data_IF_900369181829
#
_entry.id   IF_900369181829
#
_cell.length_a   1.000
_cell.length_b   1.000
_cell.length_c   1.000
_cell.angle_alpha   90.00
_cell.angle_beta   90.00
_cell.angle_gamma   90.00
#
_symmetry.space_group_name_H-M   'P 1'
#
loop_
_entity.id
_entity.type
_entity.pdbx_description
1 polymer ?
#
# COMPACT_ATOMS: atom_id res chain seq x y z
N UNK A 1 24.25 -22.97 15.97
CA UNK A 1 24.71 -22.54 14.76
C UNK A 1 23.66 -21.05 14.27
N UNK A 2 24.38 -20.17 13.82
CA UNK A 2 24.29 -19.09 13.71
C UNK A 2 23.01 -19.21 12.15
N UNK A 3 21.90 -18.38 12.24
CA UNK A 3 20.43 -18.65 11.57
C UNK A 3 20.79 -17.43 10.65
N UNK A 4 21.53 -16.91 10.29
CA UNK A 4 22.23 -15.81 9.39
C UNK A 4 22.53 -16.30 7.88
N UNK A 5 21.20 -15.69 7.03
CA UNK A 5 20.77 -15.44 5.83
C UNK A 5 21.63 -14.54 5.15
N UNK A 6 22.60 -14.62 4.16
CA UNK A 6 23.38 -13.54 3.13
C UNK A 6 22.42 -13.45 2.28
N UNK A 7 22.16 -11.98 1.96
CA UNK A 7 21.16 -11.55 0.87
C UNK A 7 21.87 -10.81 -0.13
N UNK A 8 21.61 -11.19 -1.69
CA UNK A 8 22.86 -10.07 -2.37
C UNK A 8 22.08 -10.38 -3.49
N UNK A 9 20.98 -10.65 -3.34
CA UNK A 9 19.99 -10.53 -4.51
C UNK A 9 19.81 -9.01 -5.77
N UNK A 10 20.41 -9.22 -6.96
CA UNK A 10 20.65 -8.00 -7.89
C UNK A 10 18.80 -7.66 -7.56
N UNK A 11 18.68 -6.33 -7.56
CA UNK A 11 16.96 -6.06 -7.56
C UNK A 11 16.39 -5.79 -9.32
N UNK A 12 17.57 -6.10 -10.32
CA UNK A 12 17.12 -5.77 -11.51
C UNK A 12 16.95 -7.42 -12.05
N UNK A 13 16.04 -7.77 -12.52
CA UNK A 13 15.82 -8.95 -13.08
C UNK A 13 16.62 -9.40 -14.68
N UNK A 14 16.25 -8.38 -15.31
CA UNK A 14 16.89 -8.29 -16.95
C UNK A 14 16.67 -6.85 -17.73
N UNK A 15 17.79 -6.47 -18.21
CA UNK A 15 17.71 -5.08 -18.97
C UNK A 15 16.72 -5.71 -20.09
N UNK A 16 15.72 -4.44 -20.71
CA UNK A 16 14.86 -4.46 -21.62
C UNK A 16 15.27 -3.59 -22.94
N UNK A 17 16.03 -2.63 -22.57
CA UNK A 17 16.74 -1.44 -23.20
C UNK A 17 18.13 -1.30 -22.11
N UNK A 18 19.70 -0.62 -22.94
CA UNK A 18 20.14 -0.01 -22.18
C UNK A 18 19.77 0.76 -21.19
N UNK A 19 18.46 1.27 -21.34
CA UNK A 19 18.20 2.20 -20.13
C UNK A 19 16.69 1.96 -19.41
N UNK A 20 16.43 0.91 -19.67
CA UNK A 20 15.45 0.02 -19.09
C UNK A 20 15.28 -1.35 -18.04
N UNK A 21 15.78 -0.68 -17.12
CA UNK A 21 15.70 -2.26 -16.26
C UNK A 21 14.14 -2.67 -15.75
N UNK A 22 14.10 -3.92 -15.88
CA UNK A 22 13.08 -4.56 -14.96
C UNK A 22 13.67 -4.74 -14.21
N UNK A 23 12.61 -4.39 -12.80
CA UNK A 23 13.28 -4.80 -11.58
C UNK A 23 11.84 -5.65 -10.73
N UNK A 24 12.80 -6.72 -10.17
CA UNK A 24 11.75 -7.20 -8.87
C UNK A 24 10.80 -6.76 -8.26
N UNK A 25 10.89 -5.38 -7.66
CA UNK A 25 9.99 -4.72 -7.48
C UNK A 25 8.89 -4.19 -7.89
N UNK A 26 9.19 -3.82 -9.26
CA UNK A 26 7.74 -3.36 -10.32
C UNK A 26 7.27 -4.93 -10.32
N UNK A 27 7.86 -5.64 -11.02
CA UNK A 27 7.59 -7.28 -11.29
C UNK A 27 6.40 -7.54 -10.39
N UNK A 28 6.26 -7.35 -9.14
CA UNK A 28 5.79 -8.31 -7.99
C UNK A 28 4.49 -7.22 -7.48
N UNK A 29 4.84 -5.69 -7.52
CA UNK A 29 4.14 -4.82 -7.52
C UNK A 29 3.17 -4.90 -8.70
N UNK A 30 3.08 -5.31 -9.64
CA UNK A 30 2.16 -5.83 -10.26
C UNK A 30 1.37 -6.84 -10.77
N UNK A 31 2.50 -7.75 -9.84
CA UNK A 31 1.54 -9.36 -10.11
C UNK A 31 0.38 -8.81 -8.75
N UNK A 32 1.19 -8.23 -7.33
CA UNK A 32 0.02 -8.18 -6.25
C UNK A 32 -1.03 -7.53 -6.74
N UNK A 33 -1.02 -6.11 -7.77
CA UNK A 33 -2.55 -5.70 -7.97
C UNK A 33 -3.23 -5.95 -8.85
N UNK A 34 -2.87 -7.26 -9.99
CA UNK A 34 -3.39 -8.14 -10.80
C UNK A 34 -4.01 -9.29 -10.06
N UNK A 35 -3.20 -9.96 -8.64
CA UNK A 35 -3.87 -10.94 -8.05
C UNK A 35 -4.98 -10.11 -6.58
N UNK A 36 -4.86 -8.85 -6.75
CA UNK A 36 -5.83 -8.03 -5.89
C UNK A 36 -7.02 -8.02 -6.66
N UNK A 37 -6.86 -6.88 -7.78
CA UNK A 37 -7.84 -7.13 -8.72
C UNK A 37 -8.67 -8.18 -8.97
N UNK A 38 -8.22 -9.51 -9.49
CA UNK A 38 -8.39 -11.18 -9.65
C UNK A 38 -9.34 -11.53 -8.38
N UNK A 39 -8.85 -11.46 -7.32
CA UNK A 39 -9.76 -11.44 -5.63
C UNK A 39 -10.99 -11.32 -5.96
N UNK A 40 -10.70 -9.95 -6.22
CA UNK A 40 -12.42 -8.93 -5.80
C UNK A 40 -12.96 -9.24 -6.95
N UNK A 41 -12.46 -9.48 -8.47
CA UNK A 41 -13.31 -9.92 -9.50
C UNK A 41 -14.06 -11.07 -9.55
N UNK A 42 -13.84 -12.13 -8.49
CA UNK A 42 -13.90 -13.42 -8.13
C UNK A 42 -15.36 -12.79 -7.38
N UNK A 43 -15.14 -12.38 -6.27
CA UNK A 43 -15.97 -11.65 -5.23
C UNK A 43 -16.89 -11.28 -6.59
N UNK A 44 -17.23 -10.10 -6.99
CA UNK A 44 -18.24 -9.57 -7.82
C UNK A 44 -19.00 -10.59 -8.65
N UNK A 45 -18.06 -11.74 -9.08
CA UNK A 45 -18.85 -12.90 -10.35
C UNK A 45 -19.37 -13.62 -9.39
N UNK A 46 -19.22 -13.53 -7.93
CA UNK A 46 -19.68 -14.94 -6.86
C UNK A 46 -21.36 -13.72 -6.22
N UNK A 47 -21.11 -12.80 -6.46
CA UNK A 47 -21.93 -12.02 -5.85
C UNK A 47 -23.07 -11.19 -7.27
N UNK A 48 -23.19 -11.97 -7.94
CA UNK A 48 -23.31 -11.70 -9.69
C UNK A 48 -23.56 -10.17 -10.14
N UNK A 49 -22.53 -9.15 -9.56
CA UNK A 49 -22.62 -8.16 -9.57
C UNK A 49 -21.58 -7.86 -11.35
N UNK A 50 -21.96 -6.63 -11.96
CA UNK A 50 -21.38 -6.08 -13.36
C UNK A 50 -20.27 -6.27 -12.95
N UNK A 51 -19.08 -7.08 -13.64
CA UNK A 51 -17.35 -6.99 -13.95
C UNK A 51 -17.23 -5.54 -14.57
N UNK A 52 -17.76 -5.13 -15.33
CA UNK A 52 -17.49 -3.76 -16.20
C UNK A 52 -17.53 -2.71 -15.10
N UNK A 53 -18.07 -3.03 -14.08
CA UNK A 53 -18.39 -2.10 -13.20
C UNK A 53 -17.05 -2.08 -12.31
N UNK A 54 -16.63 -3.49 -12.47
CA UNK A 54 -14.71 -3.12 -11.10
C UNK A 54 -13.61 -2.38 -12.23
N UNK A 55 -13.93 -3.20 -13.46
CA UNK A 55 -12.88 -2.27 -14.32
C UNK A 55 -12.99 -1.01 -14.47
N UNK A 56 -14.16 -0.34 -13.91
CA UNK A 56 -14.25 1.16 -14.00
C UNK A 56 -13.93 1.56 -12.88
N UNK A 57 -14.06 0.88 -11.82
CA UNK A 57 -12.99 1.09 -10.46
C UNK A 57 -11.86 1.14 -10.81
N UNK A 58 -11.14 0.24 -11.38
CA UNK A 58 -9.80 0.10 -11.53
C UNK A 58 -9.61 1.42 -11.81
N UNK A 59 -10.15 1.87 -13.10
CA UNK A 59 -9.86 3.30 -13.88
C UNK A 59 -9.53 4.73 -12.98
N UNK A 60 -10.94 4.56 -12.26
CA UNK A 60 -11.24 5.64 -11.20
C UNK A 60 -9.62 5.26 -10.18
N UNK A 61 -9.39 4.42 -9.48
CA UNK A 61 -8.30 4.47 -8.46
C UNK A 61 -7.06 4.62 -8.86
N UNK A 62 -6.60 4.24 -10.48
CA UNK A 62 -5.52 4.18 -11.44
C UNK A 62 -5.07 5.69 -11.39
N UNK A 63 -7.00 6.81 -11.89
CA UNK A 63 -6.61 7.91 -12.10
C UNK A 63 -6.20 8.73 -11.20
N UNK A 64 -7.15 8.15 -9.89
CA UNK A 64 -7.13 9.16 -9.07
C UNK A 64 -5.74 8.92 -7.70
N UNK A 65 -5.03 8.13 -8.06
CA UNK A 65 -3.72 8.03 -7.37
C UNK A 65 -2.83 9.07 -8.13
N UNK A 66 -2.95 8.64 -9.57
CA UNK A 66 -1.91 9.15 -10.34
C UNK A 66 -1.86 10.93 -10.52
N UNK A 67 -3.04 11.30 -10.03
CA UNK A 67 -3.79 12.61 -10.11
C UNK A 67 -3.38 13.38 -8.71
N UNK A 68 -3.70 12.53 -8.19
CA UNK A 68 -3.54 13.06 -6.35
C UNK A 68 -2.37 12.74 -6.10
N UNK A 69 -0.77 11.91 -6.28
CA UNK A 69 0.07 11.49 -5.91
C UNK A 69 0.73 13.00 -6.76
N UNK A 70 0.68 13.34 -7.65
CA UNK A 70 1.18 13.98 -8.45
C UNK A 70 0.80 15.97 -7.93
N UNK A 71 -0.30 16.10 -7.61
CA UNK A 71 -0.91 17.28 -6.86
C UNK A 71 -0.34 17.27 -5.75
N UNK A 72 -0.71 16.49 -4.75
CA UNK A 72 -0.08 16.23 -3.41
C UNK A 72 1.30 16.89 -3.42
N UNK A 73 2.50 16.66 -4.39
CA UNK A 73 3.83 16.89 -4.43
C UNK A 73 4.04 18.16 -5.07
N UNK A 74 3.13 18.80 -5.98
CA UNK A 74 3.27 20.11 -6.90
C UNK A 74 2.91 20.87 -5.50
N UNK A 75 1.37 20.54 -4.65
CA UNK A 75 1.20 21.81 -3.75
C UNK A 75 2.08 21.39 -2.57
N UNK A 76 2.75 20.51 -2.22
CA UNK A 76 3.07 20.25 -0.64
C UNK A 76 4.87 20.62 -0.37
N UNK A 77 5.40 19.92 -1.78
CA UNK A 77 6.78 19.98 -1.68
C UNK A 77 7.66 21.21 -3.15
N UNK A 78 6.89 21.19 -3.87
CA UNK A 78 7.34 22.48 -4.99
C UNK A 78 6.23 23.46 -5.21
N UNK A 79 5.43 24.14 -4.46
CA UNK A 79 4.51 24.88 -5.06
C UNK A 79 5.18 26.01 -5.81
N UNK A 80 5.89 26.67 -5.79
CA UNK A 80 6.68 27.90 -6.20
C UNK A 80 7.32 27.88 -7.80
N UNK A 81 7.92 26.28 -7.78
CA UNK A 81 8.01 25.82 -9.26
C UNK A 81 7.04 25.34 -9.94
N UNK A 82 5.78 24.99 -9.43
CA UNK A 82 5.09 24.70 -10.50
C UNK A 82 3.55 25.35 -10.38
N UNK A 83 3.92 26.97 -9.84
CA UNK A 83 2.98 28.36 -10.34
C UNK A 83 3.75 28.18 -10.97
N UNK A 84 4.76 28.57 -11.21
CA UNK A 84 5.46 29.11 -12.51
C UNK A 84 5.50 28.29 -14.08
N UNK A 85 5.02 26.82 -13.55
CA UNK A 85 5.45 25.42 -14.83
C UNK A 85 3.95 24.93 -14.83
N UNK A 86 3.01 25.47 -15.00
CA UNK A 86 1.43 25.33 -14.68
C UNK A 86 1.49 23.51 -15.77
N UNK A 87 2.15 23.79 -16.72
CA UNK A 87 1.79 22.19 -17.62
C UNK A 87 2.07 21.52 -17.13
N UNK A 88 3.60 21.76 -16.46
CA UNK A 88 4.23 20.40 -16.11
C UNK A 88 3.68 19.92 -14.88
N UNK A 89 2.68 20.45 -14.56
CA UNK A 89 1.70 19.84 -13.34
C UNK A 89 0.94 18.70 -13.71
N UNK A 90 0.30 18.68 -15.04
CA UNK A 90 -0.54 17.53 -15.46
C UNK A 90 0.30 16.91 -16.71
N UNK A 91 1.21 17.33 -16.86
CA UNK A 91 1.89 16.70 -18.57
C UNK A 91 3.56 16.39 -17.88
N UNK A 92 3.80 14.52 -18.03
CA UNK A 92 5.20 14.25 -18.02
C UNK A 92 5.90 14.97 -18.52
N UNK A 93 6.37 16.00 -18.50
CA UNK A 93 7.02 16.58 -19.31
C UNK A 93 8.26 18.22 -18.37
N UNK A 94 9.52 18.54 -18.32
CA UNK A 94 9.94 19.34 -18.03
C UNK A 94 10.58 20.33 -19.13
N UNK A 95 10.96 21.64 -19.12
CA UNK A 95 10.85 22.88 -19.57
C UNK A 95 13.08 22.87 -19.13
N UNK A 96 13.88 22.03 -20.10
CA UNK A 96 14.81 21.74 -20.12
C UNK A 96 15.82 23.03 -21.49
N UNK A 97 16.87 23.86 -21.34
CA UNK A 97 17.42 24.73 -22.30
C UNK A 97 16.16 25.07 -22.87
N UNK A 98 14.79 25.57 -22.68
CA UNK A 98 14.25 26.33 -23.26
C UNK A 98 12.97 25.39 -24.24
N UNK A 99 13.17 23.91 -24.15
CA UNK A 99 12.48 22.96 -24.71
C UNK A 99 11.77 22.11 -24.17
N UNK A 100 10.85 21.89 -24.13
CA UNK A 100 9.91 20.94 -23.43
C UNK A 100 10.21 19.30 -23.78
N UNK A 101 11.01 18.28 -22.80
CA UNK A 101 11.41 16.91 -22.71
C UNK A 101 10.64 16.27 -21.87
N UNK A 102 9.81 15.06 -22.41
CA UNK A 102 9.46 14.12 -21.99
C UNK A 102 10.55 13.51 -20.68
N UNK A 103 9.82 13.74 -19.37
CA UNK A 103 11.17 12.95 -18.61
C UNK A 103 10.01 12.09 -17.18
N UNK A 104 8.76 11.86 -17.60
CA UNK A 104 8.03 10.76 -17.20
C UNK A 104 7.13 12.11 -15.48
N UNK A 105 6.65 11.60 -14.90
CA UNK A 105 5.98 11.65 -13.46
C UNK A 105 7.21 11.97 -12.65
N UNK A 106 8.44 12.68 -12.68
CA UNK A 106 8.98 12.89 -11.43
C UNK A 106 8.23 13.80 -10.39
N UNK A 107 8.67 13.02 -8.78
CA UNK A 107 7.80 13.84 -7.48
C UNK A 107 6.38 13.35 -7.68
N UNK A 108 5.74 12.24 -6.80
CA UNK A 108 4.70 11.49 -6.51
C UNK A 108 4.31 11.25 -4.79
N UNK A 109 4.09 12.39 -4.27
CA UNK A 109 3.33 12.26 -2.39
C UNK A 109 2.50 11.11 -2.73
N UNK A 110 2.76 10.22 -1.31
CA UNK A 110 2.23 8.63 -1.41
C UNK A 110 0.78 9.39 -0.18
N UNK A 111 1.07 10.59 0.44
CA UNK A 111 -0.15 11.15 0.90
C UNK A 111 -1.35 11.30 0.10
N UNK A 112 -0.77 12.68 -1.19
CA UNK A 112 -1.89 13.05 -2.12
C UNK A 112 -2.30 11.90 -2.80
N UNK A 113 -1.75 10.80 -3.42
CA UNK A 113 -2.10 9.61 -3.79
C UNK A 113 -2.76 8.90 -2.87
N UNK A 114 -2.71 8.53 -1.50
CA UNK A 114 -3.90 7.83 -0.77
C UNK A 114 -5.45 8.90 -0.90
N UNK A 115 -5.41 10.19 -0.68
CA UNK A 115 -6.42 11.43 -0.67
C UNK A 115 -6.98 11.60 -2.18
N UNK A 116 -6.13 11.32 -3.27
CA UNK A 116 -7.32 10.83 -4.39
C UNK A 116 -7.85 9.75 -4.85
N UNK A 117 -7.20 8.25 -4.29
CA UNK A 117 -7.91 7.18 -3.95
C UNK A 117 -9.34 7.09 -3.55
N UNK A 118 -9.42 8.00 -2.42
CA UNK A 118 -10.10 8.11 -1.21
C UNK A 118 -11.93 8.96 -2.03
N UNK A 119 -11.19 9.99 -2.74
CA UNK A 119 -11.45 10.97 -3.78
C UNK A 119 -12.40 10.05 -4.91
N UNK A 120 -11.61 9.83 -5.91
CA UNK A 120 -11.68 8.65 -6.65
C UNK A 120 -12.73 7.60 -6.11
N UNK A 121 -13.05 6.64 -5.14
CA UNK A 121 -14.11 5.87 -4.78
C UNK A 121 -15.33 6.61 -4.25
N UNK A 122 -15.11 7.81 -3.54
CA UNK A 122 -16.24 8.21 -3.42
C UNK A 122 -17.24 8.60 -4.53
N UNK A 123 -16.05 9.60 -5.45
CA UNK A 123 -16.55 9.77 -6.77
C UNK A 123 -17.62 8.77 -7.44
N UNK A 124 -16.58 7.59 -7.56
CA UNK A 124 -17.17 6.31 -7.81
C UNK A 124 -18.58 5.95 -7.37
N UNK A 125 -18.81 5.72 -6.07
CA UNK A 125 -19.89 5.32 -5.56
C UNK A 125 -21.19 6.17 -5.84
N UNK A 126 -20.77 7.50 -6.16
CA UNK A 126 -21.65 8.24 -6.17
C UNK A 126 -22.30 8.25 -7.84
N UNK A 127 -21.12 7.85 -9.09
CA UNK A 127 -21.66 8.10 -9.92
C UNK A 127 -22.87 6.12 -9.92
N UNK A 128 -22.21 5.19 -9.87
CA UNK A 128 -22.70 3.97 -9.43
C UNK A 128 -23.81 3.57 -8.85
N UNK A 129 -23.99 4.51 -7.77
CA UNK A 129 -24.55 4.35 -6.77
C UNK A 129 -24.43 2.94 -6.02
N UNK A 130 -23.42 2.94 -5.61
CA UNK A 130 -23.12 1.72 -4.80
C UNK A 130 -22.47 2.31 -3.41
N UNK A 131 -22.35 1.63 -2.97
CA UNK A 131 -22.45 2.18 -0.72
C UNK A 131 -21.09 2.04 -1.10
N UNK A 132 -20.57 2.74 0.09
CA UNK A 132 -19.27 3.39 0.30
C UNK A 132 -18.56 2.12 1.39
N UNK A 133 -19.11 2.17 2.24
CA UNK A 133 -18.46 0.79 2.94
C UNK A 133 -18.53 -0.40 2.43
N UNK A 134 -19.72 -0.93 2.01
CA UNK A 134 -19.79 -2.04 1.11
C UNK A 134 -18.78 -2.06 0.27
N UNK A 135 -18.30 -1.74 -0.59
CA UNK A 135 -17.12 -0.90 -2.04
C UNK A 135 -16.05 -1.43 -1.16
N UNK A 136 -15.74 -0.94 0.29
CA UNK A 136 -14.92 -0.54 1.00
C UNK A 136 -14.17 -2.43 1.84
N UNK A 137 -15.16 -2.33 1.75
CA UNK A 137 -15.33 -4.16 2.29
C UNK A 137 -14.69 -5.32 1.39
N UNK A 138 -15.73 -5.31 0.17
CA UNK A 138 -14.80 -6.01 -0.66
C UNK A 138 -13.28 -5.45 -1.44
N UNK A 139 -12.97 -4.55 -1.40
CA UNK A 139 -11.44 -3.78 -1.90
C UNK A 139 -10.68 -4.28 -0.60
N UNK A 140 -11.19 -4.59 0.73
CA UNK A 140 -10.04 -5.21 2.03
C UNK A 140 -10.21 -6.20 1.84
N UNK A 141 -10.31 -7.67 1.43
CA UNK A 141 -10.08 -8.43 0.70
C UNK A 141 -9.07 -9.07 -0.29
N UNK A 142 -8.77 -8.07 -1.05
CA UNK A 142 -7.96 -8.08 -2.00
C UNK A 142 -6.33 -6.78 -1.92
N UNK A 143 -6.88 -6.42 -1.08
CA UNK A 143 -5.42 -5.32 -0.80
C UNK A 143 -3.96 -5.96 0.19
N UNK A 144 -4.73 -6.87 1.34
CA UNK A 144 -3.52 -7.78 1.76
C UNK A 144 -2.85 -8.17 0.89
N UNK A 145 -3.22 -8.30 0.23
CA UNK A 145 -2.23 -9.63 -0.81
C UNK A 145 -1.61 -8.43 -1.69
N UNK A 146 -1.92 -7.18 -2.11
CA UNK A 146 -1.44 -6.46 -3.44
C UNK A 146 -0.10 -5.88 -1.99
N UNK A 147 -0.45 -5.67 -0.83
CA UNK A 147 0.66 -4.96 0.19
C UNK A 147 1.77 -6.09 0.60
N UNK A 148 1.32 -7.23 0.69
CA UNK A 148 2.43 -8.47 0.85
C UNK A 148 3.13 -8.34 -0.66
N UNK A 149 2.42 -8.62 -1.39
CA UNK A 149 3.52 -8.34 -2.86
C UNK A 149 4.71 -7.30 -2.43
N UNK A 150 3.99 -6.18 -2.02
CA UNK A 150 4.84 -4.60 -2.22
C UNK A 150 6.16 -5.01 -1.43
N UNK A 151 5.34 -5.70 0.35
CA UNK A 151 6.68 -6.17 1.37
C UNK A 151 7.61 -6.98 0.63
N UNK A 152 7.36 -7.33 -0.19
CA UNK A 152 8.74 -8.74 -0.62
C UNK A 152 9.37 -8.02 -2.22
N UNK A 153 8.65 -6.61 -2.43
CA UNK A 153 9.65 -6.24 -3.43
C UNK A 153 10.07 -5.17 -2.83
N UNK A 154 10.20 -4.77 -1.33
CA UNK A 154 11.20 -4.19 -0.90
C UNK A 154 11.92 -5.20 -0.43
N UNK A 155 11.63 -6.05 0.28
CA UNK A 155 12.51 -7.50 0.61
C UNK A 155 13.81 -7.59 -0.54
N UNK A 156 13.01 -7.62 -1.87
CA UNK A 156 14.28 -7.58 -3.21
C UNK A 156 15.01 -6.77 -3.22
N UNK A 157 14.73 -5.33 -3.21
CA UNK A 157 14.85 -3.74 -3.24
C UNK A 157 16.18 -4.19 -2.18
N UNK A 158 16.84 -4.62 -0.78
CA UNK A 158 17.32 -4.62 0.12
C UNK A 158 16.97 -3.46 0.79
N UNK A 159 15.58 -3.06 0.87
CA UNK A 159 15.02 -1.44 1.68
C UNK A 159 14.21 -1.67 2.18
N UNK A 160 13.81 -0.88 3.63
CA UNK A 160 13.08 -0.85 4.57
C UNK A 160 12.63 -1.85 5.65
N UNK A 161 13.84 -2.20 6.03
CA UNK A 161 14.45 -3.55 6.64
C UNK A 161 14.84 -2.88 8.59
N UNK A 162 15.12 -4.02 8.87
CA UNK A 162 14.65 -3.62 10.54
C UNK A 162 16.34 -3.43 11.35
N UNK A 163 15.93 -2.88 12.19
CA UNK A 163 17.33 -2.86 13.42
C UNK A 163 18.07 -4.19 13.54
N UNK A 164 20.15 -3.99 13.48
CA UNK A 164 20.29 -5.13 13.55
C UNK A 164 19.50 -6.08 14.91
N UNK A 165 19.83 -7.59 14.60
CA UNK A 165 19.79 -8.62 15.76
C UNK A 165 20.80 -8.47 16.39
N UNK A 166 20.85 -9.64 17.10
CA UNK A 166 21.85 -10.15 18.34
C UNK A 166 23.14 -11.04 17.55
N UNK A 167 23.37 -11.04 16.33
CA UNK A 167 24.22 -11.02 15.42
C UNK A 167 24.37 -12.61 15.21
N UNK A 168 23.34 -13.60 15.80
CA UNK A 168 23.04 -14.82 16.19
C UNK A 168 21.89 -15.23 14.59
N UNK A 169 21.19 -14.50 14.47
CA UNK A 169 20.29 -14.55 13.17
C UNK A 169 19.83 -13.54 12.73
N UNK A 170 19.24 -13.30 11.55
CA UNK A 170 19.09 -12.36 10.62
C UNK A 170 19.22 -12.40 9.43
N UNK A 171 19.16 -11.20 8.38
CA UNK A 171 19.45 -10.89 7.20
C UNK A 171 20.63 -10.11 6.74
N UNK A 172 21.35 -10.12 6.21
CA UNK A 172 22.80 -9.15 6.28
C UNK A 172 22.41 -8.76 4.63
N UNK A 173 21.95 -7.66 4.50
CA UNK A 173 21.77 -7.07 3.19
C UNK A 173 23.00 -6.58 2.47
N UNK A 174 23.67 -7.19 2.14
CA UNK A 174 25.14 -7.13 1.63
C UNK A 174 25.34 -5.88 0.74
N UNK A 175 24.37 -5.60 -0.18
CA UNK A 175 24.22 -3.99 -1.02
C UNK A 175 23.99 -3.07 -0.27
N UNK A 176 23.61 -3.21 1.30
CA UNK A 176 23.65 -1.71 1.86
C UNK A 176 24.78 -2.03 2.99
N UNK A 177 24.65 -2.98 4.13
CA UNK A 177 25.73 -3.26 4.95
C UNK A 177 26.26 -4.92 5.16
N UNK A 178 26.89 -5.19 6.08
CA UNK A 178 27.34 -6.27 6.91
C UNK A 178 26.63 -6.52 8.61
N UNK A 179 25.61 -6.34 8.62
CA UNK A 179 24.94 -6.12 9.97
C UNK A 179 23.72 -7.23 9.92
N UNK A 180 23.38 -8.37 10.36
CA UNK A 180 22.32 -9.31 10.86
C UNK A 180 21.43 -8.09 10.95
N UNK A 181 20.29 -8.00 10.53
CA UNK A 181 19.28 -7.09 10.44
C UNK A 181 17.86 -7.92 10.32
N UNK A 182 16.84 -7.46 11.12
CA UNK A 182 15.13 -7.88 11.38
C UNK A 182 14.90 -7.61 9.67
N UNK A 183 14.17 -8.84 9.20
CA UNK A 183 13.71 -8.80 7.53
C UNK A 183 12.31 -8.24 8.27
N UNK A 184 12.35 -6.99 8.24
CA UNK A 184 10.59 -6.21 9.02
C UNK A 184 9.49 -6.22 7.64
N UNK A 185 10.11 -6.75 6.56
CA UNK A 185 9.27 -6.64 5.24
C UNK A 185 8.79 -8.11 4.90
N UNK A 186 9.35 -9.02 5.62
CA UNK A 186 8.76 -10.64 5.88
C UNK A 186 7.78 -10.83 6.72
N UNK A 187 8.15 -10.02 7.83
CA UNK A 187 7.47 -9.75 8.94
C UNK A 187 5.86 -9.29 8.64
N UNK A 188 6.15 -8.26 7.84
CA UNK A 188 5.22 -7.49 6.98
C UNK A 188 4.51 -8.21 6.27
N UNK A 189 5.00 -8.79 5.11
CA UNK A 189 4.43 -9.98 4.03
C UNK A 189 3.39 -10.98 4.83
N UNK A 190 3.75 -11.34 5.46
CA UNK A 190 3.35 -12.48 6.59
C UNK A 190 2.23 -12.11 7.12
N UNK A 191 2.37 -10.99 8.10
CA UNK A 191 0.98 -10.44 8.96
C UNK A 191 -0.02 -10.39 7.57
N UNK A 192 0.16 -9.77 6.12
CA UNK A 192 -0.84 -9.24 5.53
C UNK A 192 -1.27 -10.20 4.99
N UNK A 193 -1.21 -11.34 4.70
CA UNK A 193 -1.36 -12.87 4.10
C UNK A 193 -2.55 -13.14 5.38
N UNK A 194 -1.67 -13.03 6.41
CA UNK A 194 -2.92 -13.91 7.72
C UNK A 194 -3.84 -12.95 7.80
N UNK A 195 -3.99 -11.99 7.56
CA UNK A 195 -4.99 -10.43 7.53
C UNK A 195 -5.94 -11.23 6.32
N UNK A 196 -5.06 -11.38 4.77
CA UNK A 196 -6.31 -11.92 4.33
C UNK A 196 -6.86 -13.33 4.15
N UNK A 197 -6.23 -14.09 5.02
CA UNK A 197 -6.54 -15.65 5.25
C UNK A 197 -8.22 -15.27 6.26
N UNK A 198 -7.76 -14.29 7.33
CA UNK A 198 -9.27 -13.75 8.50
C UNK A 198 -9.88 -13.53 7.52
N UNK A 199 -9.92 -12.18 6.66
CA UNK A 199 -10.92 -11.55 6.02
C UNK A 199 -11.67 -12.67 4.91
N UNK A 200 -10.96 -13.65 4.47
CA UNK A 200 -11.46 -14.87 3.30
C UNK A 200 -12.38 -15.28 4.12
N UNK A 201 -12.29 -15.95 5.66
CA UNK A 201 -12.69 -17.13 6.06
C UNK A 201 -13.70 -15.94 7.04
N UNK A 202 -14.06 -14.82 7.36
CA UNK A 202 -14.92 -13.52 7.39
C UNK A 202 -16.26 -13.69 6.56
N UNK A 203 -16.03 -13.28 5.11
CA UNK A 203 -16.39 -13.58 3.88
C UNK A 203 -17.14 -14.39 3.62
N UNK A 204 -17.06 -15.66 4.67
CA UNK A 204 -17.91 -16.80 4.18
C UNK A 204 -19.28 -16.79 4.62
N UNK A 205 -19.44 -15.97 5.44
CA UNK A 205 -20.78 -15.48 6.67
C UNK A 205 -21.30 -14.68 5.51
N UNK A 206 -22.96 -14.77 5.35
CA UNK A 206 -23.38 -14.47 5.50
C UNK A 206 -24.34 -13.11 5.46
N UNK A 207 -23.92 -13.03 7.04
CA UNK A 207 -24.48 -11.99 8.01
C UNK A 207 -22.99 -10.93 8.38
N UNK A 208 -22.06 -11.09 7.64
CA UNK A 208 -20.80 -10.63 7.87
C UNK A 208 -20.54 -9.76 6.47
N UNK A 209 -21.31 -10.89 5.31
CA UNK A 209 -21.40 -9.95 4.18
C UNK A 209 -22.28 -8.67 3.92
N UNK A 210 -23.10 -9.06 4.56
CA UNK A 210 -24.47 -7.97 4.81
C UNK A 210 -24.29 -6.76 5.43
N UNK A 211 -23.49 -6.58 6.75
CA UNK A 211 -22.98 -5.62 7.73
C UNK A 211 -22.17 -4.91 6.76
N UNK A 212 -22.24 -3.98 6.13
CA UNK A 212 -21.45 -3.37 5.47
C UNK A 212 -20.43 -2.67 6.52
N UNK A 213 -18.67 -2.59 6.52
CA UNK A 213 -18.27 -1.72 6.69
C UNK A 213 -17.24 -2.75 7.98
N UNK A 214 -17.91 -4.01 8.22
CA UNK A 214 -17.50 -4.91 9.38
C UNK A 214 -16.01 -5.51 8.75
N UNK A 215 -15.91 -5.82 7.02
CA UNK A 215 -14.34 -6.46 6.80
C UNK A 215 -13.50 -5.32 6.79
N UNK A 216 -13.95 -4.15 6.61
CA UNK A 216 -13.07 -3.06 6.08
C UNK A 216 -12.22 -2.49 7.89
N UNK A 217 -12.79 -2.20 8.14
CA UNK A 217 -13.00 -2.48 9.86
C UNK A 217 -11.93 -3.34 10.44
N UNK A 218 -12.39 -4.26 10.07
CA UNK A 218 -11.00 -5.43 10.45
C UNK A 218 -10.19 -5.61 9.51
N UNK A 219 -9.82 -5.39 8.75
CA UNK A 219 -8.87 -5.46 7.74
C UNK A 219 -8.28 -3.72 8.43
N UNK A 220 -8.42 -3.08 8.96
CA UNK A 220 -7.87 -1.64 9.43
C UNK A 220 -7.71 -1.98 10.70
N UNK A 221 -8.13 -2.12 11.70
CA UNK A 221 -7.64 -2.68 12.58
C UNK A 221 -6.58 -3.21 12.85
N UNK A 222 -6.91 -4.62 11.84
CA UNK A 222 -5.47 -5.86 12.11
C UNK A 222 -4.06 -5.55 11.32
N UNK A 223 -4.38 -4.68 10.22
CA UNK A 223 -3.19 -3.95 9.29
C UNK A 223 -2.48 -3.07 10.21
N UNK A 224 -3.02 -2.65 10.75
CA UNK A 224 -2.81 -1.00 11.39
C UNK A 224 -2.00 -1.25 12.92
N UNK A 225 -2.72 -2.44 13.30
CA UNK A 225 -1.93 -3.01 14.63
C UNK A 225 -0.44 -4.11 14.26
N UNK A 226 -0.71 -4.60 13.27
CA UNK A 226 0.25 -5.10 12.73
C UNK A 226 1.77 -4.80 12.44
N UNK A 227 1.17 -3.23 11.97
CA UNK A 227 1.98 -2.40 11.60
C UNK A 227 2.75 -1.54 13.16
N UNK A 228 1.74 -1.47 13.75
CA UNK A 228 2.51 -0.83 15.10
C UNK A 228 3.35 -1.53 15.68
N UNK A 229 2.95 -3.12 15.90
CA UNK A 229 3.98 -4.03 16.68
C UNK A 229 5.17 -4.14 15.43
N UNK A 230 5.14 -4.58 14.63
CA UNK A 230 5.95 -4.69 14.22
C UNK A 230 7.12 -3.11 13.46
N UNK A 231 6.73 -2.28 13.60
CA UNK A 231 7.70 -1.09 13.42
C UNK A 231 8.25 -0.98 14.65
N UNK A 232 8.46 -1.60 16.02
CA UNK A 232 9.39 -1.87 17.43
C UNK A 232 10.57 -1.94 16.80
N UNK A 233 10.79 -2.80 16.17
CA UNK A 233 11.79 -3.59 15.05
C UNK A 233 12.36 -3.47 14.35
N UNK A 234 11.99 -2.21 12.98
CA UNK A 234 12.41 -1.26 12.47
C UNK A 234 13.44 0.19 12.69
N UNK A 235 14.04 -0.07 11.82
CA UNK A 235 14.93 1.30 11.82
C UNK A 235 13.87 2.36 11.65
N UNK A 236 14.13 3.66 12.70
CA UNK A 236 13.70 4.39 12.35
C UNK A 236 14.56 5.41 10.88
N UNK A 237 13.26 6.13 10.12
CA UNK A 237 12.98 6.49 8.98
C UNK A 237 14.16 7.67 8.41
N UNK A 238 13.39 8.73 9.87
CA UNK A 238 13.73 10.08 10.17
C UNK A 238 14.91 10.36 11.46
N UNK A 239 16.09 11.40 11.44
CA UNK A 239 16.44 11.63 12.53
C UNK A 239 16.06 12.08 13.61
N UNK A 240 15.00 12.65 13.70
CA UNK A 240 13.66 13.20 15.00
C UNK A 240 13.31 12.17 15.82
N UNK A 241 13.11 11.24 14.93
CA UNK A 241 12.22 9.76 15.51
C UNK A 241 13.07 8.96 17.22
N UNK A 242 14.31 9.36 16.70
CA UNK A 242 14.97 8.40 17.78
C UNK A 242 15.20 9.10 18.98
N UNK A 243 14.68 10.44 19.30
CA UNK A 243 14.58 10.80 20.68
C UNK A 243 12.94 10.92 20.99
N UNK A 244 11.78 9.84 20.37
CA UNK A 244 10.51 9.54 20.64
C UNK A 244 10.22 8.42 21.21
N UNK A 245 9.00 8.20 22.24
CA UNK A 245 8.72 7.27 22.85
C UNK A 245 8.37 6.17 21.74
N UNK A 246 7.96 6.56 20.49
CA UNK A 246 7.29 5.42 19.51
C UNK A 246 7.68 6.75 18.32
N UNK A 247 7.36 5.79 17.91
CA UNK A 247 8.26 6.82 16.37
C UNK A 247 7.16 6.93 15.10
N UNK A 248 6.77 8.02 14.38
CA UNK A 248 5.56 8.24 13.68
C UNK A 248 4.95 6.93 12.97
N UNK A 249 5.75 6.13 12.62
CA UNK A 249 4.78 4.88 12.20
C UNK A 249 3.85 4.30 13.10
N UNK A 250 4.14 4.21 14.25
CA UNK A 250 3.24 3.97 15.52
C UNK A 250 1.82 4.66 15.84
N UNK A 251 2.61 6.07 15.81
CA UNK A 251 2.00 7.43 15.52
C UNK A 251 0.65 7.28 15.07
N UNK A 252 1.20 7.44 13.59
CA UNK A 252 -0.04 7.77 12.37
C UNK A 252 -0.76 5.82 12.77
N UNK A 253 -0.38 5.04 12.91
CA UNK A 253 -0.89 3.62 12.77
C UNK A 253 -1.97 3.73 14.10
N UNK A 254 -1.93 4.78 15.09
CA UNK A 254 -3.26 4.63 16.31
C UNK A 254 -4.84 4.97 15.66
N UNK A 255 -4.57 6.31 14.54
CA UNK A 255 -6.06 6.86 14.25
C UNK A 255 -6.93 5.30 13.58
N UNK A 256 -5.88 4.77 12.64
CA UNK A 256 -6.37 3.87 12.16
C UNK A 256 -6.97 2.91 12.89
N UNK A 257 -6.42 2.29 13.55
CA UNK A 257 -6.49 1.20 14.47
C UNK A 257 -8.15 1.73 15.17
N UNK A 258 -8.04 3.04 15.60
CA UNK A 258 -9.24 3.17 16.24
C UNK A 258 -10.37 3.42 15.38
N UNK A 259 -10.10 3.75 14.26
CA UNK A 259 -11.46 3.68 13.57
C UNK A 259 -11.92 1.94 12.67
N UNK A 260 -11.10 1.32 12.77
CA UNK A 260 -10.85 0.23 12.64
C UNK A 260 -12.05 -0.56 13.81
N UNK A 261 -11.65 -0.26 14.96
CA UNK A 261 -12.00 -1.10 16.25
C UNK A 261 -14.03 -0.18 15.96
N UNK A 262 -13.70 0.67 15.91
CA UNK A 262 -14.94 1.47 15.88
C UNK A 262 -16.10 0.77 15.12
N UNK A 263 -15.32 0.61 14.13
CA UNK A 263 -16.44 -0.10 12.59
C UNK A 263 -16.53 -1.56 12.75
N UNK A 264 -15.95 -2.02 13.34
CA UNK A 264 -16.13 -3.54 14.13
C UNK A 264 -17.11 -3.32 14.96
N UNK A 265 -16.98 -2.70 16.34
CA UNK A 265 -18.15 -2.01 17.40
C UNK A 265 -19.29 -2.11 16.76
N UNK A 266 -19.30 -0.79 15.65
CA UNK A 266 -20.54 0.23 15.28
C UNK A 266 -21.12 -1.58 14.50
N UNK A 267 -20.93 -2.03 13.90
CA UNK A 267 -21.52 -2.52 13.02
C UNK A 267 -21.40 -4.57 13.35
N UNK A 268 -20.76 -4.88 14.59
CA UNK A 268 -21.37 -5.80 15.20
C UNK A 268 -22.69 -5.71 16.04
N UNK A 269 -23.08 -4.60 16.36
CA UNK A 269 -24.31 -4.22 17.65
C UNK A 269 -25.18 -3.89 16.79
N UNK A 270 -25.10 -3.60 15.50
CA UNK A 270 -26.56 -3.17 14.54
C UNK A 270 -27.31 -4.68 13.91
N UNK A 271 -26.29 -5.66 14.00
CA UNK A 271 -26.80 -7.02 13.23
C UNK A 271 -27.05 -8.03 14.60
N UNK A 272 -27.50 -7.69 15.87
CA UNK A 272 -28.28 -8.52 16.44
C UNK A 272 -29.32 -8.02 17.00
N UNK A 273 -30.08 -7.11 16.17
CA UNK A 273 -31.68 -6.78 16.30
C UNK A 273 -32.10 -7.17 14.87
#
# INVERSE_FOLDING_TARGET
MSAVLNWNVDPVIVMITDSFPLKYYGALFASGLLLGYYIVRNIYKKEQLPVDNLDSLLVYVIVGTILGARLGHCIFYEPDYFLKHPLEILLPIQKIGGVYKFVGFQGLASHGGTIGVLIAIILYCKKYKVNFLWLLDRMAIGVPVTAAFIRLGNFMNSEIYGKPTNGNWGVVFQRDDLIPRHPTQLYEAFSYLLIFGVLLWMYKSEKIKQASGLLFGTFLGLLFLARFLIEFFKENQESFENNMLINMGQILSIPFILIGLTLVVWKSNVDIK
#
